data_IF_513327306368
#
_entry.id   IF_513327306368
#
_cell.length_a   1.000
_cell.length_b   1.000
_cell.length_c   1.000
_cell.angle_alpha   90.00
_cell.angle_beta   90.00
_cell.angle_gamma   90.00
#
_symmetry.space_group_name_H-M   'P 1'
#
loop_
_entity.id
_entity.type
_entity.pdbx_description
1 polymer ?
#
# COMPACT_ATOMS: atom_id res chain seq x y z
N UNK A 1 -21.91 9.11 0.66
CA UNK A 1 -21.31 8.29 1.50
C UNK A 1 -19.87 7.23 0.84
N UNK A 2 -18.75 8.03 1.17
CA UNK A 2 -17.68 7.53 0.47
C UNK A 2 -17.26 6.44 1.59
N UNK A 3 -17.45 4.88 1.39
CA UNK A 3 -16.78 4.11 2.05
C UNK A 3 -15.35 3.96 2.33
N UNK A 4 -14.64 4.14 2.89
CA UNK A 4 -12.84 4.48 3.05
C UNK A 4 -13.11 2.63 3.51
N UNK A 5 -12.06 2.05 2.19
CA UNK A 5 -11.26 1.47 2.52
C UNK A 5 -10.66 1.29 3.47
N UNK A 6 -10.69 0.01 4.52
CA UNK A 6 -10.30 0.26 5.61
C UNK A 6 -9.37 -0.88 5.52
N UNK A 7 -7.32 -0.39 4.87
CA UNK A 7 -6.63 -1.23 4.60
C UNK A 7 -6.73 -1.72 6.32
N UNK A 8 -7.05 -3.29 6.28
CA UNK A 8 -6.71 -3.78 7.52
C UNK A 8 -5.42 -4.00 7.88
N UNK A 9 -4.86 -2.91 9.03
CA UNK A 9 -3.59 -3.22 9.61
C UNK A 9 -3.95 -4.74 10.33
N UNK A 10 -3.41 -5.68 10.10
CA UNK A 10 -3.34 -6.81 10.90
C UNK A 10 -2.69 -6.41 11.77
N UNK A 11 -2.98 -6.14 13.40
CA UNK A 11 -2.10 -5.59 14.39
C UNK A 11 -2.43 -7.30 15.23
N UNK A 12 -1.51 -8.05 14.70
CA UNK A 12 -0.91 -9.50 15.53
C UNK A 12 -0.03 -9.71 15.51
N UNK A 13 0.74 -9.95 16.99
CA UNK A 13 2.00 -10.19 16.93
C UNK A 13 2.34 -11.55 16.67
N UNK A 14 3.10 -11.96 15.44
CA UNK A 14 4.51 -13.11 15.74
C UNK A 14 5.15 -12.42 14.03
N UNK A 15 6.16 -12.49 14.30
CA UNK A 15 7.49 -13.69 13.45
C UNK A 15 8.80 -12.92 13.21
N UNK A 16 9.20 -13.91 14.43
CA UNK A 16 10.78 -13.94 13.95
C UNK A 16 11.67 -12.78 14.57
N UNK A 17 12.59 -13.02 16.10
CA UNK A 17 12.99 -12.39 16.90
C UNK A 17 14.30 -11.18 15.82
N UNK A 18 14.11 -10.65 15.12
CA UNK A 18 14.99 -9.50 14.61
C UNK A 18 14.93 -8.73 14.02
N UNK A 19 14.53 -7.54 15.46
CA UNK A 19 14.22 -6.04 14.77
C UNK A 19 12.93 -5.93 14.12
N UNK A 20 12.00 -6.44 14.51
CA UNK A 20 10.69 -5.90 14.02
C UNK A 20 9.53 -5.12 14.52
N UNK A 21 10.01 -4.10 15.61
CA UNK A 21 9.65 -3.19 15.94
C UNK A 21 9.06 -1.81 15.38
N UNK A 22 9.24 -1.98 14.05
CA UNK A 22 8.71 -0.54 13.51
C UNK A 22 7.82 -0.60 11.77
N UNK A 23 7.39 -2.18 12.34
CA UNK A 23 6.32 -2.45 11.00
C UNK A 23 4.98 -2.38 11.61
N UNK A 24 3.92 -2.40 10.71
CA UNK A 24 3.54 -1.40 9.47
C UNK A 24 4.04 0.17 10.07
N UNK A 25 5.15 0.76 9.02
CA UNK A 25 4.76 2.20 8.90
C UNK A 25 4.22 2.80 8.22
N UNK A 26 3.02 3.89 8.92
CA UNK A 26 2.48 4.79 8.43
C UNK A 26 2.87 6.20 8.35
N UNK A 27 3.40 6.74 7.46
CA UNK A 27 3.61 8.36 7.64
C UNK A 27 3.22 9.02 6.87
N UNK A 28 2.16 8.55 6.02
CA UNK A 28 1.32 9.57 5.05
C UNK A 28 -0.13 8.76 5.02
N UNK A 29 -1.21 9.20 5.31
CA UNK A 29 -2.08 8.55 5.21
C UNK A 29 -2.67 8.05 3.55
N UNK A 30 -2.81 6.97 3.91
CA UNK A 30 -2.92 5.88 2.36
C UNK A 30 -4.21 6.50 1.59
N UNK A 31 -4.52 6.27 -0.20
CA UNK A 31 -3.36 7.17 -0.44
C UNK A 31 -2.62 8.35 -0.33
N UNK A 32 -1.33 8.11 -0.78
CA UNK A 32 -0.77 9.47 -0.86
C UNK A 32 -0.90 10.20 -1.86
N UNK A 33 -0.25 11.62 -1.62
CA UNK A 33 -0.23 12.76 -3.42
C UNK A 33 0.77 11.85 -4.18
N UNK A 34 1.52 11.32 -3.94
CA UNK A 34 2.29 10.57 -5.34
C UNK A 34 1.51 9.34 -6.37
N UNK A 35 1.39 9.17 -5.04
CA UNK A 35 0.18 7.33 -5.70
C UNK A 35 -0.85 7.95 -6.10
N UNK A 36 -1.11 9.39 -5.78
CA UNK A 36 -2.39 9.46 -6.08
C UNK A 36 -2.40 10.00 -7.94
N UNK A 37 -1.19 10.72 -7.89
CA UNK A 37 -0.69 11.67 -8.98
C UNK A 37 -0.25 10.78 -10.17
N UNK A 38 0.36 9.16 -9.72
CA UNK A 38 0.69 8.38 -10.64
C UNK A 38 -0.44 7.63 -11.26
N UNK A 39 -1.22 7.33 -9.99
CA UNK A 39 -2.90 6.51 -10.85
C UNK A 39 -3.25 7.38 -11.76
N UNK A 40 -3.33 8.71 -11.11
CA UNK A 40 -4.56 9.29 -12.20
C UNK A 40 -3.75 9.81 -13.75
N UNK A 41 -2.19 9.60 -14.02
CA UNK A 41 -1.78 9.70 -14.79
C UNK A 41 -1.61 8.04 -15.81
N UNK A 42 -1.47 7.03 -15.18
CA UNK A 42 -1.57 5.94 -15.67
C UNK A 42 -3.25 5.66 -15.91
N UNK A 43 -4.32 6.18 -15.28
CA UNK A 43 -5.66 5.60 -15.49
C UNK A 43 -6.43 6.57 -16.85
N UNK A 44 -5.53 7.27 -17.44
CA UNK A 44 -5.56 8.15 -18.76
C UNK A 44 -5.37 7.14 -19.72
N UNK A 45 -3.79 6.45 -19.63
CA UNK A 45 -3.32 5.53 -20.92
C UNK A 45 -3.69 4.39 -20.54
N UNK A 46 -4.19 3.39 -19.52
CA UNK A 46 -3.98 2.14 -19.57
C UNK A 46 -5.71 1.61 -19.71
N UNK A 47 -6.09 0.89 -20.32
CA UNK A 47 -7.64 0.44 -20.58
C UNK A 47 -7.73 -0.40 -19.86
N UNK A 48 -8.48 -1.34 -19.09
CA UNK A 48 -8.66 -2.17 -18.54
C UNK A 48 -8.06 -2.32 -17.06
N UNK A 49 -8.04 -1.69 -16.15
CA UNK A 49 -8.00 -1.37 -14.52
C UNK A 49 -9.06 -1.94 -14.46
N UNK A 50 -7.97 -2.86 -13.21
CA UNK A 50 -8.23 -3.96 -12.00
C UNK A 50 -9.48 -2.61 -10.94
N UNK A 51 -10.53 -3.41 -10.68
CA UNK A 51 -11.76 -2.80 -9.95
C UNK A 51 -10.81 -2.11 -8.54
N UNK A 52 -10.10 -3.33 -7.91
CA UNK A 52 -9.14 -3.02 -6.88
C UNK A 52 -8.28 -1.97 -6.41
N UNK A 53 -7.59 -1.96 -8.05
CA UNK A 53 -6.49 -0.67 -8.25
C UNK A 53 -7.03 0.42 -7.87
N UNK A 54 -8.42 0.67 -8.58
CA UNK A 54 -9.33 2.07 -8.82
C UNK A 54 -10.03 2.06 -7.51
N UNK A 55 -9.90 0.98 -6.13
CA UNK A 55 -10.28 1.32 -4.49
C UNK A 55 -9.66 1.48 -3.84
N UNK A 56 -8.32 1.24 -4.59
CA UNK A 56 -7.04 1.41 -3.76
C UNK A 56 -5.84 1.75 -4.47
N UNK A 57 -6.27 3.26 -4.45
CA UNK A 57 -4.61 3.99 -5.67
C UNK A 57 -3.39 4.39 -4.76
N UNK A 58 -3.55 2.96 -4.06
CA UNK A 58 -1.40 2.96 -3.73
C UNK A 58 -0.49 3.03 -4.62
N UNK A 59 0.40 3.51 -4.84
CA UNK A 59 1.31 2.88 -6.35
C UNK A 59 2.58 2.44 -4.83
N UNK A 60 2.90 1.10 -5.02
CA UNK A 60 4.29 0.15 -4.28
C UNK A 60 5.47 0.55 -5.48
N UNK A 61 6.55 1.23 -4.52
CA UNK A 61 7.90 1.53 -5.23
C UNK A 61 8.74 -0.05 -5.43
N UNK A 62 8.95 -0.66 -4.32
CA UNK A 62 9.59 -1.67 -3.87
C UNK A 62 8.90 -2.69 -3.00
N UNK A 63 9.12 -4.30 -3.30
CA UNK A 63 8.85 -5.26 -1.71
C UNK A 63 10.00 -6.02 -2.17
N UNK A 64 10.43 -6.06 -0.30
CA UNK A 64 11.39 -7.10 0.08
C UNK A 64 10.91 -7.42 1.40
N UNK A 65 10.98 -9.10 1.16
CA UNK A 65 10.82 -10.30 2.30
C UNK A 65 8.80 -10.15 2.66
N UNK A 66 8.93 -9.38 3.24
CA UNK A 66 7.57 -9.68 4.17
C UNK A 66 6.89 -8.43 3.60
N UNK A 67 7.32 -7.25 3.10
CA UNK A 67 7.22 -5.73 3.15
C UNK A 67 6.78 -5.44 1.80
N UNK A 68 6.02 -4.49 1.72
CA UNK A 68 5.91 -3.29 0.46
C UNK A 68 5.96 -1.75 0.78
N UNK A 69 6.85 -1.11 0.25
CA UNK A 69 7.16 0.76 0.33
C UNK A 69 6.52 1.07 -0.93
N UNK A 70 5.43 2.02 -0.54
CA UNK A 70 4.64 3.36 -1.57
C UNK A 70 5.44 3.99 -1.69
N UNK A 71 5.06 4.56 -2.85
CA UNK A 71 5.85 6.51 -3.85
C UNK A 71 6.02 7.53 -2.04
N UNK A 72 5.06 7.11 -1.66
CA UNK A 72 4.84 8.01 -0.44
C UNK A 72 5.50 7.71 0.88
N UNK A 73 6.16 6.49 1.41
CA UNK A 73 7.56 6.43 2.28
C UNK A 73 6.58 5.70 3.05
N UNK A 74 5.43 5.04 2.90
CA UNK A 74 4.57 4.06 3.88
C UNK A 74 4.78 2.60 3.97
N UNK A 75 5.26 2.25 5.03
CA UNK A 75 5.80 0.51 4.63
C UNK A 75 4.59 -0.26 5.23
N UNK A 76 4.37 -1.04 4.34
CA UNK A 76 3.25 -2.33 4.73
C UNK A 76 3.52 -3.57 4.72
N UNK A 77 2.72 -4.57 5.67
CA UNK A 77 3.21 -6.18 5.70
C UNK A 77 2.15 -6.62 4.52
N UNK A 78 2.43 -7.49 3.49
CA UNK A 78 2.81 -7.98 2.46
C UNK A 78 2.18 -9.92 2.90
N UNK A 79 0.72 -9.39 2.41
CA UNK A 79 0.02 -10.90 2.47
C UNK A 79 -0.74 -11.28 1.43
N UNK A 80 -0.58 -10.74 0.13
CA UNK A 80 -0.73 -11.34 -1.44
C UNK A 80 0.18 -12.24 -1.98
N UNK A 81 1.66 -11.77 -1.40
CA UNK A 81 2.23 -12.71 -1.90
C UNK A 81 2.85 -12.58 -3.51
N UNK A 82 1.98 -11.08 -4.20
CA UNK A 82 2.31 -11.04 -5.72
C UNK A 82 1.10 -11.66 -6.58
#
# INVERSE_FOLDING_TARGET
MPLAARVLLVKDNCMSRSSVTALPNIVVVPPGPESQRIHAEASRHMKGYSSQVRLFPVVFESGRGVTLTDVDGNTYIDFSSG
#
